data_IF_548272348180
#
_entry.id   IF_548272348180
#
_cell.length_a   1.000
_cell.length_b   1.000
_cell.length_c   1.000
_cell.angle_alpha   90.00
_cell.angle_beta   90.00
_cell.angle_gamma   90.00
#
_symmetry.space_group_name_H-M   'P 1'
#
loop_
_entity.id
_entity.type
_entity.pdbx_description
1 polymer ?
#
# COMPACT_ATOMS: atom_id res chain seq x y z
N UNK A 1 0.39 5.38 -9.22
CA UNK A 1 -0.20 5.17 -7.59
C UNK A 1 -0.35 6.09 -7.04
N UNK A 2 -1.10 6.40 -5.75
CA UNK A 2 -1.03 8.11 -5.31
C UNK A 2 -1.55 7.50 -3.75
N UNK A 3 -0.51 8.93 -3.29
CA UNK A 3 -0.57 8.76 -1.76
C UNK A 3 -1.64 9.68 -1.37
N UNK A 4 -1.74 9.51 -0.04
CA UNK A 4 -3.08 10.60 1.05
C UNK A 4 -3.13 10.17 2.48
N UNK A 5 -3.73 11.09 2.74
CA UNK A 5 -3.68 11.29 4.49
C UNK A 5 -5.37 10.10 4.41
N UNK A 6 -4.94 10.33 6.27
CA UNK A 6 -6.22 9.65 7.03
C UNK A 6 -7.54 10.26 6.21
N UNK A 7 -7.44 11.91 6.45
CA UNK A 7 -9.10 12.02 6.40
C UNK A 7 -9.45 11.85 4.60
N UNK A 8 -8.39 11.84 4.10
CA UNK A 8 -8.74 11.47 2.33
C UNK A 8 -8.68 10.08 1.61
N UNK A 9 -7.94 9.14 2.97
CA UNK A 9 -8.22 7.74 2.55
C UNK A 9 -9.35 7.05 1.54
N UNK A 10 -10.37 7.56 2.02
CA UNK A 10 -12.34 6.98 1.72
C UNK A 10 -12.24 7.74 0.23
N UNK A 11 -11.93 8.65 -0.22
CA UNK A 11 -11.60 9.87 -1.14
C UNK A 11 -11.00 9.20 -2.38
N UNK A 12 -9.83 8.86 -1.45
CA UNK A 12 -8.14 8.07 -2.82
C UNK A 12 -9.05 6.72 -3.14
N UNK A 13 -9.73 5.59 -2.37
CA UNK A 13 -9.94 4.54 -2.58
C UNK A 13 -11.07 4.84 -3.39
N UNK A 14 -12.02 5.42 -3.95
CA UNK A 14 -13.24 6.11 -4.44
C UNK A 14 -12.54 6.34 -6.02
N UNK A 15 -11.62 6.86 -6.17
CA UNK A 15 -10.86 7.14 -7.65
C UNK A 15 -10.58 6.44 -8.16
N UNK A 16 -10.02 5.03 -7.79
CA UNK A 16 -9.28 3.89 -8.39
C UNK A 16 -10.77 3.06 -8.01
N UNK A 17 -10.60 1.66 -9.04
CA UNK A 17 -11.30 0.24 -9.19
C UNK A 17 -10.37 -0.84 -8.39
N UNK A 18 -10.80 -0.58 -7.30
CA UNK A 18 -10.05 -1.75 -6.91
C UNK A 18 -8.71 -1.62 -6.03
N UNK A 19 -8.06 -0.84 -5.27
CA UNK A 19 -6.89 -0.35 -5.16
C UNK A 19 -6.06 -1.07 -4.13
N UNK A 20 -4.69 -1.49 -3.87
CA UNK A 20 -4.54 -2.48 -2.56
C UNK A 20 -4.05 -0.87 -1.86
N UNK A 21 -4.24 -0.47 -0.60
CA UNK A 21 -3.73 -0.37 0.53
C UNK A 21 -2.64 -0.29 1.17
N UNK A 22 -1.44 0.40 1.12
CA UNK A 22 -0.28 0.26 1.95
C UNK A 22 -0.39 1.09 3.29
N UNK A 23 -0.18 1.30 4.31
CA UNK A 23 0.37 2.55 5.41
C UNK A 23 1.92 2.72 5.14
N UNK A 24 1.99 4.11 4.86
CA UNK A 24 3.59 4.85 4.83
C UNK A 24 4.12 4.32 6.50
N UNK A 25 5.38 3.86 6.28
CA UNK A 25 5.92 3.99 7.54
C UNK A 25 6.86 5.27 7.24
N UNK A 26 7.62 6.02 8.25
CA UNK A 26 8.07 6.78 8.94
C UNK A 26 9.29 7.50 7.82
N UNK A 27 9.27 6.28 6.88
CA UNK A 27 10.50 6.64 5.90
C UNK A 27 9.93 7.76 4.41
N UNK A 28 8.72 7.41 4.78
CA UNK A 28 7.95 7.92 3.57
C UNK A 28 7.24 8.94 3.73
N UNK A 29 7.35 9.39 4.57
CA UNK A 29 6.51 11.21 5.14
C UNK A 29 6.92 12.25 4.62
N UNK A 30 7.91 11.78 3.70
CA UNK A 30 7.98 12.83 2.92
C UNK A 30 7.01 13.31 1.40
N UNK A 31 6.21 12.13 1.38
CA UNK A 31 4.96 11.86 0.73
C UNK A 31 4.14 12.88 0.84
N UNK A 32 3.07 13.96 0.11
CA UNK A 32 2.13 14.55 0.66
C UNK A 32 1.07 13.69 -0.22
N UNK A 33 -0.21 14.58 0.29
CA UNK A 33 -1.38 13.96 0.19
C UNK A 33 -2.02 14.32 -0.96
N UNK A 34 -2.38 13.89 -2.20
CA UNK A 34 -2.86 14.55 -3.14
C UNK A 34 -4.31 15.67 -3.16
N UNK A 35 -5.05 15.48 -2.19
CA UNK A 35 -5.73 16.27 -1.85
C UNK A 35 -5.34 17.86 -1.12
N UNK A 36 -4.89 17.73 -0.21
CA UNK A 36 -4.75 18.77 0.73
C UNK A 36 -3.28 18.88 1.13
N UNK A 37 -2.31 18.17 0.38
CA UNK A 37 -1.01 18.27 0.44
C UNK A 37 0.34 18.00 2.12
N UNK A 38 -0.53 18.08 3.08
CA UNK A 38 -0.82 17.53 4.65
C UNK A 38 -0.38 15.96 4.40
N UNK A 39 0.79 15.74 4.94
CA UNK A 39 1.14 14.39 5.40
C UNK A 39 0.72 13.37 4.51
N UNK A 40 1.01 12.38 3.90
CA UNK A 40 0.37 11.28 3.66
C UNK A 40 0.62 10.09 4.40
N UNK A 41 0.01 9.04 4.66
CA UNK A 41 0.09 7.95 5.66
C UNK A 41 -0.75 6.88 4.82
N UNK A 42 -1.14 6.57 3.70
CA UNK A 42 -1.26 5.61 3.12
C UNK A 42 -0.95 5.39 1.30
N UNK A 43 -0.60 4.67 0.96
CA UNK A 43 -0.37 4.53 -0.87
C UNK A 43 -1.19 3.25 -1.36
N UNK A 44 -1.81 4.15 -2.13
CA UNK A 44 -2.75 3.22 -3.00
C UNK A 44 -2.33 3.02 -4.87
N UNK A 45 -2.77 2.03 -5.06
CA UNK A 45 -1.77 1.34 -6.07
C UNK A 45 -2.70 0.17 -6.66
N UNK A 46 -2.61 -0.02 -7.62
CA UNK A 46 -3.37 -1.33 -8.44
C UNK A 46 -2.38 -2.35 -8.14
N UNK A 47 -0.88 -2.32 -8.63
CA UNK A 47 -0.24 -3.58 -8.41
C UNK A 47 0.60 -3.34 -8.09
N UNK A 48 1.75 -4.04 -7.31
CA UNK A 48 2.60 -4.21 -6.50
C UNK A 48 3.71 -4.35 -7.87
N UNK A 49 4.68 -3.34 -7.93
CA UNK A 49 5.43 -2.95 -9.05
C UNK A 49 6.13 -4.56 -8.50
N UNK A 50 6.32 -5.29 -9.55
CA UNK A 50 7.21 -6.23 -9.58
C UNK A 50 8.61 -5.40 -9.21
N UNK A 51 8.79 -5.54 -7.67
CA UNK A 51 10.59 -5.50 -7.02
C UNK A 51 11.31 -6.97 -8.27
N UNK A 52 12.49 -6.19 -8.78
CA UNK A 52 13.30 -7.16 -9.44
C UNK A 52 13.65 -7.75 -8.29
N UNK A 53 13.69 -9.15 -8.17
CA UNK A 53 13.36 -9.98 -7.16
C UNK A 53 14.74 -10.23 -6.09
N UNK A 54 15.22 -9.21 -5.45
CA UNK A 54 16.55 -9.44 -4.47
C UNK A 54 15.71 -9.90 -3.63
N UNK A 55 15.40 -11.05 -3.15
CA UNK A 55 15.83 -11.70 -1.56
C UNK A 55 14.38 -11.33 -1.22
N UNK A 56 13.09 -11.71 -0.89
CA UNK A 56 12.23 -12.35 -0.07
C UNK A 56 12.05 -13.34 -0.25
N UNK A 57 12.04 -14.47 0.76
CA UNK A 57 12.34 -15.81 1.32
C UNK A 57 10.30 -15.73 1.44
N UNK A 58 9.71 -15.87 1.22
CA UNK A 58 8.65 -16.59 1.93
C UNK A 58 8.36 -17.72 2.54
N UNK A 59 8.40 -18.42 3.76
CA UNK A 59 7.88 -18.94 4.33
C UNK A 59 6.29 -19.66 4.19
N UNK A 60 6.02 -20.12 3.12
CA UNK A 60 5.09 -21.15 3.09
C UNK A 60 4.11 -21.45 4.38
N UNK A 61 3.88 -22.03 5.60
CA UNK A 61 3.55 -22.78 6.44
C UNK A 61 1.98 -22.75 6.05
N UNK A 62 1.32 -23.28 5.01
CA UNK A 62 0.18 -24.44 5.17
C UNK A 62 0.73 -25.75 5.43
N UNK A 63 -0.11 -26.29 6.22
CA UNK A 63 0.12 -27.81 6.78
C UNK A 63 -1.14 -28.14 6.96
N UNK A 64 -1.79 -28.34 6.04
CA UNK A 64 -3.00 -29.34 6.41
C UNK A 64 -2.65 -30.77 6.32
N UNK A 65 -2.74 -31.98 7.40
CA UNK A 65 -2.42 -32.78 7.44
C UNK A 65 -3.68 -33.62 7.50
N UNK A 66 -3.95 -34.63 6.50
CA UNK A 66 -4.50 -36.18 6.56
C UNK A 66 -3.07 -36.51 6.78
N UNK A 67 -2.86 -37.61 7.77
CA UNK A 67 -4.20 -38.24 8.13
C UNK A 67 -4.04 -38.94 9.72
#
# INVERSE_FOLDING_TARGET
MITVCENHIKKGIILLNVPHVQKLTHKYWEHTCIFCHEPAHFKLFYSIPTIEMNSIKFKNKNTVSYI
#
